data_IF_775685715774
#
_entry.id   IF_775685715774
#
_cell.length_a   1.000
_cell.length_b   1.000
_cell.length_c   1.000
_cell.angle_alpha   90.00
_cell.angle_beta   90.00
_cell.angle_gamma   90.00
#
_symmetry.space_group_name_H-M   'P 1'
#
loop_
_entity.id
_entity.type
_entity.pdbx_description
1 polymer ?
#
# COMPACT_ATOMS: atom_id res chain seq x y z
N UNK A 1 -25.72 -24.46 9.12
CA UNK A 1 -25.13 -23.42 8.24
C UNK A 1 -25.60 -22.28 9.94
N UNK A 2 -24.65 -21.51 10.66
CA UNK A 2 -24.81 -20.17 11.02
C UNK A 2 -25.65 -19.13 10.81
N UNK A 3 -26.49 -19.00 11.43
CA UNK A 3 -27.44 -17.91 10.92
C UNK A 3 -26.86 -16.44 10.67
N UNK A 4 -26.45 -16.65 9.97
CA UNK A 4 -25.43 -15.01 9.17
C UNK A 4 -26.18 -13.63 9.31
N UNK A 5 -27.53 -13.72 9.53
CA UNK A 5 -28.22 -12.57 9.38
C UNK A 5 -28.13 -11.61 10.80
N UNK A 6 -28.48 -12.49 11.83
CA UNK A 6 -28.37 -11.97 12.84
C UNK A 6 -27.02 -11.47 13.16
N UNK A 7 -25.83 -12.18 13.04
CA UNK A 7 -24.14 -12.01 13.08
C UNK A 7 -24.12 -10.61 12.73
N UNK A 8 -24.95 -10.64 11.21
CA UNK A 8 -24.45 -9.11 10.38
C UNK A 8 -25.14 -8.18 10.79
N UNK A 9 -26.15 -8.06 11.45
CA UNK A 9 -26.81 -6.93 11.63
C UNK A 9 -26.28 -6.74 13.95
N UNK A 10 -26.12 -7.06 14.50
CA UNK A 10 -24.94 -7.15 15.58
C UNK A 10 -23.54 -6.59 15.13
N UNK A 11 -22.97 -6.81 13.67
CA UNK A 11 -22.02 -6.16 13.80
C UNK A 11 -21.80 -4.91 12.98
N UNK A 12 -23.24 -4.47 12.18
CA UNK A 12 -23.64 -3.57 11.45
C UNK A 12 -23.73 -2.46 12.53
N UNK A 13 -24.31 -3.06 13.97
CA UNK A 13 -24.39 -2.04 14.99
C UNK A 13 -23.40 -1.74 15.60
N UNK A 14 -22.47 -2.56 15.80
CA UNK A 14 -20.90 -2.19 16.54
C UNK A 14 -20.26 -1.55 15.70
N UNK A 15 -20.07 -1.94 13.92
CA UNK A 15 -19.29 -0.60 13.53
C UNK A 15 -19.96 0.64 12.66
N UNK A 16 -21.42 0.99 13.22
CA UNK A 16 -21.94 1.92 12.73
C UNK A 16 -22.45 1.96 11.92
N UNK A 17 -22.20 1.33 10.72
CA UNK A 17 -22.36 1.37 8.92
C UNK A 17 -22.75 0.03 8.62
N UNK A 18 -23.21 0.10 7.40
CA UNK A 18 -23.86 -1.20 6.85
C UNK A 18 -22.66 -1.82 6.40
N UNK A 19 -22.43 -3.46 6.28
CA UNK A 19 -22.01 -4.47 5.87
C UNK A 19 -21.93 -5.22 5.05
N UNK A 20 -20.89 -5.27 3.79
CA UNK A 20 -21.62 -5.67 2.47
C UNK A 20 -21.41 -7.66 2.38
N UNK A 21 -20.50 -8.00 3.46
CA UNK A 21 -20.38 -9.60 3.29
C UNK A 21 -19.71 -9.55 4.93
N UNK A 22 -20.04 -11.02 5.32
CA UNK A 22 -19.71 -11.35 6.56
C UNK A 22 -19.33 -12.72 6.82
N UNK A 23 -17.54 -12.42 6.53
CA UNK A 23 -17.27 -13.94 6.50
C UNK A 23 -17.21 -14.57 7.65
N UNK A 24 -17.65 -16.06 8.13
CA UNK A 24 -17.69 -16.97 9.24
C UNK A 24 -16.12 -17.11 9.54
N UNK A 25 -15.85 -17.62 10.73
CA UNK A 25 -14.54 -17.84 11.59
C UNK A 25 -14.12 -19.32 11.11
N UNK A 26 -12.92 -19.64 11.13
CA UNK A 26 -12.64 -20.84 10.46
C UNK A 26 -11.80 -21.39 11.80
N UNK A 27 -11.15 -22.98 11.89
CA UNK A 27 -10.53 -23.44 12.55
C UNK A 27 -9.70 -22.87 12.97
N UNK A 28 -8.97 -21.89 12.21
CA UNK A 28 -7.50 -21.45 12.68
C UNK A 28 -7.64 -20.04 13.16
N UNK A 29 -8.95 -19.58 12.94
CA UNK A 29 -9.46 -18.08 12.98
C UNK A 29 -10.49 -17.99 13.25
N UNK A 30 -11.13 -17.98 14.85
CA UNK A 30 -12.63 -17.94 15.58
C UNK A 30 -12.90 -16.04 15.22
N UNK A 31 -12.10 -15.21 15.03
CA UNK A 31 -13.26 -14.06 14.15
C UNK A 31 -13.65 -14.01 13.34
N UNK A 32 -14.77 -13.49 13.23
CA UNK A 32 -15.69 -12.75 12.25
C UNK A 32 -14.57 -11.46 11.71
N UNK A 33 -15.35 -11.74 9.77
CA UNK A 33 -14.68 -10.46 9.47
C UNK A 33 -15.76 -10.29 8.60
N UNK A 34 -16.27 -8.90 8.90
CA UNK A 34 -16.86 -8.19 8.33
C UNK A 34 -16.34 -7.04 7.11
N UNK A 35 -16.53 -6.84 5.67
CA UNK A 35 -16.03 -6.00 4.95
C UNK A 35 -17.74 -5.25 4.52
N UNK A 36 -16.86 -4.26 4.35
CA UNK A 36 -17.79 -2.85 3.89
C UNK A 36 -17.20 -2.07 2.90
N UNK A 37 -18.30 -1.09 2.06
CA UNK A 37 -17.49 -0.49 1.27
C UNK A 37 -17.85 1.39 2.41
N UNK A 38 -16.69 2.24 2.07
CA UNK A 38 -17.36 3.49 2.23
C UNK A 38 -17.50 4.16 0.97
N UNK A 39 -18.78 5.30 0.74
CA UNK A 39 -19.32 5.83 0.12
C UNK A 39 -18.20 6.96 -0.95
N UNK A 40 -17.55 7.49 -0.34
CA UNK A 40 -16.75 8.41 -1.07
C UNK A 40 -14.96 8.81 -0.27
N UNK A 41 -14.27 8.64 -1.16
CA UNK A 41 -13.81 7.46 -2.26
C UNK A 41 -14.20 6.00 -2.06
N UNK A 42 -14.20 5.67 -3.11
CA UNK A 42 -15.10 3.86 -3.27
C UNK A 42 -13.96 3.07 -2.23
N UNK A 43 -14.00 2.72 -1.23
CA UNK A 43 -12.93 1.94 -0.64
C UNK A 43 -13.56 0.29 0.22
N UNK A 44 -12.57 -0.72 0.22
CA UNK A 44 -13.53 -1.77 0.93
C UNK A 44 -12.64 -1.93 2.02
N UNK A 45 -13.11 -2.32 3.28
CA UNK A 45 -12.35 -2.12 4.15
C UNK A 45 -13.16 -3.68 4.84
N UNK A 46 -11.62 -3.90 5.62
CA UNK A 46 -12.51 -5.18 6.43
C UNK A 46 -12.08 -4.98 7.83
N UNK A 47 -13.23 -5.64 8.89
CA UNK A 47 -13.10 -5.40 10.24
C UNK A 47 -13.11 -6.89 10.69
N UNK A 48 -12.36 -7.19 11.83
CA UNK A 48 -12.44 -8.66 12.26
C UNK A 48 -12.74 -8.27 14.06
N UNK A 49 -13.61 -9.00 13.81
CA UNK A 49 -14.55 -8.84 15.11
C UNK A 49 -14.21 -10.34 16.10
N UNK A 50 -14.06 -10.37 16.93
CA UNK A 50 -13.73 -11.59 17.93
C UNK A 50 -15.36 -11.89 18.44
N UNK A 51 -15.37 -13.15 18.98
CA UNK A 51 -16.53 -13.46 19.79
C UNK A 51 -16.95 -12.80 20.58
N UNK A 52 -16.11 -12.24 21.23
CA UNK A 52 -16.88 -11.21 22.24
C UNK A 52 -17.36 -10.21 22.40
N UNK A 53 -17.33 -9.87 20.65
CA UNK A 53 -17.94 -8.62 19.65
C UNK A 53 -17.33 -7.64 19.89
N UNK A 54 -15.76 -7.81 20.09
CA UNK A 54 -14.52 -6.57 19.74
C UNK A 54 -14.36 -6.40 18.25
N UNK A 55 -13.70 -5.08 18.17
CA UNK A 55 -12.79 -4.96 16.89
C UNK A 55 -11.29 -4.98 16.99
N UNK A 56 -11.23 -6.22 16.76
CA UNK A 56 -9.74 -6.80 17.07
C UNK A 56 -8.57 -6.04 15.91
N UNK A 57 -9.06 -5.98 14.44
CA UNK A 57 -8.06 -5.53 13.54
C UNK A 57 -9.03 -4.38 12.45
N UNK A 58 -8.64 -3.75 11.76
CA UNK A 58 -9.53 -2.96 10.69
C UNK A 58 -8.58 -2.73 9.54
N UNK A 59 -8.32 -3.17 8.62
CA UNK A 59 -7.53 -2.83 7.64
C UNK A 59 -8.76 -2.84 6.01
N UNK A 60 -7.88 -2.22 4.85
CA UNK A 60 -8.82 -1.71 3.48
C UNK A 60 -8.33 -1.67 2.30
N UNK A 61 -8.51 -2.28 1.38
CA UNK A 61 -8.12 -2.06 0.29
C UNK A 61 -7.79 -0.31 -0.29
N UNK A 62 -6.30 -0.09 -0.81
CA UNK A 62 -6.42 1.44 -1.59
C UNK A 62 -7.48 2.17 -2.15
N UNK A 63 -7.79 3.48 -2.56
CA UNK A 63 -8.63 3.71 -3.05
C UNK A 63 -8.26 3.42 -4.53
N UNK A 64 -9.59 2.57 -5.49
CA UNK A 64 -9.34 2.47 -7.11
C UNK A 64 -10.46 2.26 -7.38
N UNK A 65 -10.62 2.33 -8.74
CA UNK A 65 -11.91 2.18 -10.10
C UNK A 65 -11.58 0.74 -10.62
N UNK A 66 -11.67 -0.62 -10.38
CA UNK A 66 -11.13 -0.98 -11.69
C UNK A 66 -11.87 -0.91 -13.19
N UNK A 67 -11.39 -1.28 -14.27
CA UNK A 67 -11.53 -0.80 -15.40
C UNK A 67 -11.51 -1.87 -16.29
N UNK A 68 -12.46 -2.04 -17.51
CA UNK A 68 -12.14 -2.81 -18.74
C UNK A 68 -10.67 -3.63 -19.11
N UNK A 69 -10.12 -2.43 -18.68
CA UNK A 69 -8.11 -3.05 -18.94
C UNK A 69 -7.75 -3.65 -17.41
N UNK A 70 -8.31 -3.02 -16.38
CA UNK A 70 -8.06 -3.68 -15.12
C UNK A 70 -9.18 -4.24 -14.53
N UNK A 71 -9.66 -5.43 -14.95
CA UNK A 71 -10.88 -5.41 -14.16
C UNK A 71 -11.00 -5.71 -12.71
N UNK A 72 -9.78 -6.05 -12.02
CA UNK A 72 -9.47 -5.94 -10.41
C UNK A 72 -8.57 -5.47 -10.23
N UNK A 73 -9.27 -4.72 -8.72
CA UNK A 73 -7.83 -4.16 -7.77
C UNK A 73 -8.21 -4.84 -6.47
N UNK A 74 -6.76 -5.92 -5.96
CA UNK A 74 -7.09 -6.61 -5.23
C UNK A 74 -5.47 -6.24 -4.05
N UNK A 75 -5.86 -6.27 -2.90
CA UNK A 75 -5.04 -6.24 -1.27
C UNK A 75 -5.10 -7.34 -1.24
N UNK A 76 -3.69 -7.85 -0.19
CA UNK A 76 -3.98 -8.93 0.54
C UNK A 76 -3.89 -8.40 2.15
N UNK A 77 -4.70 -8.48 2.91
CA UNK A 77 -4.52 -8.02 4.48
C UNK A 77 -4.46 -9.00 4.80
N UNK A 78 -3.36 -9.33 6.26
CA UNK A 78 -3.47 -10.00 7.04
C UNK A 78 -3.27 -9.18 8.65
N UNK A 79 -3.79 -10.18 9.51
CA UNK A 79 -3.78 -10.12 10.86
C UNK A 79 -2.92 -10.66 11.49
N UNK A 80 -2.08 -10.57 13.04
CA UNK A 80 -1.43 -11.45 13.68
C UNK A 80 -1.50 -10.20 14.59
N UNK A 81 -3.07 -10.25 15.99
CA UNK A 81 -3.03 -9.43 16.82
C UNK A 81 -4.50 -9.88 17.30
N UNK A 82 -4.05 -10.45 18.91
CA UNK A 82 -4.88 -10.75 19.75
C UNK A 82 -5.74 -11.78 19.99
N UNK A 83 -4.36 -12.71 19.71
CA UNK A 83 -4.69 -14.19 19.27
C UNK A 83 -5.83 -14.83 17.71
N UNK A 84 -5.56 -13.77 16.94
CA UNK A 84 -6.31 -13.52 15.82
C UNK A 84 -4.97 -13.86 14.58
N UNK A 85 -4.73 -15.08 13.85
CA UNK A 85 -4.35 -14.70 12.37
C UNK A 85 -5.17 -15.27 11.47
N UNK A 86 -5.41 -14.57 10.29
CA UNK A 86 -6.13 -14.40 9.28
C UNK A 86 -5.49 -13.78 7.93
N UNK A 87 -5.92 -14.46 7.08
CA UNK A 87 -5.31 -13.65 6.23
C UNK A 87 -6.58 -13.79 4.85
N UNK A 88 -7.07 -12.76 3.90
CA UNK A 88 -7.30 -11.83 3.13
C UNK A 88 -7.18 -11.57 1.57
N UNK A 89 -7.78 -12.00 0.38
CA UNK A 89 -7.56 -11.18 -0.31
C UNK A 89 -8.61 -10.22 -0.19
N UNK A 90 -8.37 -8.78 -0.59
CA UNK A 90 -9.54 -7.56 -0.94
C UNK A 90 -9.66 -6.88 -1.65
N UNK A 91 -10.72 -6.87 -2.26
CA UNK A 91 -10.31 -6.21 -3.40
C UNK A 91 -12.12 -5.57 -3.98
N UNK A 92 -11.68 -5.08 -5.49
CA UNK A 92 -12.93 -4.95 -6.46
C UNK A 92 -12.61 -5.76 -7.47
N UNK A 93 -13.92 -5.48 -7.90
CA UNK A 93 -13.67 -5.76 -9.42
C UNK A 93 -15.23 -5.59 -10.55
N UNK A 94 -14.93 -5.33 -11.97
CA UNK A 94 -15.90 -4.65 -12.64
C UNK A 94 -16.87 -5.46 -12.47
N UNK A 95 -18.02 -4.95 -13.24
CA UNK A 95 -19.31 -6.14 -13.73
C UNK A 95 -18.73 -6.84 -14.79
N UNK A 96 -19.18 -7.98 -14.62
CA UNK A 96 -18.80 -9.63 -15.34
C UNK A 96 -17.69 -9.94 -14.95
N UNK A 97 -16.94 -10.32 -13.77
CA UNK A 97 -16.36 -10.90 -12.83
C UNK A 97 -17.47 -11.66 -11.83
N UNK A 98 -17.13 -12.84 -12.00
CA UNK A 98 -18.04 -13.98 -11.64
C UNK A 98 -17.07 -14.37 -10.13
N UNK A 99 -16.17 -14.14 -9.69
CA UNK A 99 -14.59 -15.01 -8.77
C UNK A 99 -13.47 -14.37 -9.63
N UNK A 100 -12.38 -14.38 -8.69
CA UNK A 100 -11.09 -13.94 -8.97
C UNK A 100 -10.35 -15.13 -8.54
N UNK A 101 -9.35 -15.61 -9.33
CA UNK A 101 -8.37 -16.60 -8.59
C UNK A 101 -7.01 -16.21 -8.38
N UNK A 102 -6.74 -16.55 -7.24
CA UNK A 102 -5.35 -15.84 -6.69
C UNK A 102 -4.29 -17.17 -7.16
N UNK A 103 -3.38 -16.73 -7.75
CA UNK A 103 -2.13 -17.80 -8.00
C UNK A 103 -1.28 -17.65 -6.83
N UNK A 104 -0.98 -18.60 -5.68
CA UNK A 104 -0.33 -18.85 -4.77
C UNK A 104 1.51 -19.38 -5.38
N UNK A 105 1.76 -18.71 -4.93
CA UNK A 105 3.56 -19.60 -5.21
C UNK A 105 3.42 -21.12 -5.02
N UNK A 106 3.12 -20.92 -3.57
CA UNK A 106 3.63 -22.83 -2.96
C UNK A 106 2.37 -23.31 -2.71
N UNK A 107 1.12 -22.89 -3.44
CA UNK A 107 0.19 -23.39 -3.25
C UNK A 107 -1.05 -23.55 -4.19
N UNK A 108 -1.97 -24.55 -4.63
CA UNK A 108 -2.49 -24.60 -5.47
C UNK A 108 -3.58 -23.33 -5.52
N UNK A 109 -4.03 -22.48 -6.79
CA UNK A 109 -4.69 -21.46 -7.00
C UNK A 109 -6.13 -21.37 -6.05
N UNK A 110 -5.87 -20.46 -5.37
CA UNK A 110 -7.57 -20.21 -4.45
C UNK A 110 -8.73 -19.17 -4.99
N UNK A 111 -9.50 -19.83 -5.28
CA UNK A 111 -11.30 -18.92 -5.49
C UNK A 111 -11.73 -18.02 -4.51
N UNK A 112 -11.89 -16.83 -4.75
CA UNK A 112 -12.61 -15.82 -3.58
C UNK A 112 -13.88 -15.61 -4.63
N UNK A 113 -14.84 -15.38 -4.08
CA UNK A 113 -15.29 -15.23 -4.83
C UNK A 113 -15.64 -13.49 -5.11
N UNK A 114 -16.49 -12.94 -6.14
CA UNK A 114 -17.15 -11.52 -6.32
C UNK A 114 -18.52 -11.40 -5.77
N UNK A 115 -18.70 -10.66 -4.56
CA UNK A 115 -19.89 -10.83 -3.59
C UNK A 115 -20.60 -9.00 -4.85
N UNK A 116 -21.75 -8.86 -4.26
CA UNK A 116 -22.63 -7.89 -4.37
C UNK A 116 -21.83 -6.67 -4.98
N UNK A 117 -22.30 -5.57 -5.86
CA UNK A 117 -21.54 -4.72 -6.65
C UNK A 117 -19.65 -4.87 -6.82
N UNK A 118 -19.32 -5.74 -6.76
CA UNK A 118 -18.18 -6.16 -7.37
C UNK A 118 -17.37 -6.12 -6.13
N UNK A 119 -17.43 -6.15 -4.57
CA UNK A 119 -16.48 -6.87 -3.55
C UNK A 119 -16.06 -7.58 -3.82
N UNK A 120 -14.67 -7.94 -4.02
CA UNK A 120 -13.30 -9.45 -3.55
C UNK A 120 -13.54 -9.17 -2.33
N UNK A 121 -14.42 -10.61 -1.69
CA UNK A 121 -13.74 -10.83 -0.44
C UNK A 121 -13.53 -12.18 0.11
N UNK A 122 -12.30 -13.24 0.69
CA UNK A 122 -12.35 -14.29 1.00
C UNK A 122 -10.83 -14.61 1.32
N UNK A 123 -10.55 -15.28 2.13
CA UNK A 123 -9.52 -15.77 2.85
C UNK A 123 -8.73 -16.89 2.02
N UNK A 124 -7.35 -16.38 1.67
CA UNK A 124 -6.79 -16.93 1.36
C UNK A 124 -5.38 -17.82 2.06
N UNK A 125 -4.77 -18.63 1.81
CA UNK A 125 -3.65 -19.13 2.59
C UNK A 125 -2.14 -18.48 3.28
N UNK A 126 -2.32 -18.47 4.15
CA UNK A 126 -1.15 -18.00 4.74
C UNK A 126 0.41 -18.62 3.86
N UNK A 127 1.31 -17.23 3.70
CA UNK A 127 2.46 -17.50 3.11
C UNK A 127 2.98 -16.00 2.11
N UNK A 128 3.29 -16.08 1.06
CA UNK A 128 3.69 -15.20 0.07
C UNK A 128 2.08 -14.58 -0.76
N UNK A 129 2.76 -13.22 -1.03
CA UNK A 129 1.61 -12.65 -1.34
C UNK A 129 1.20 -13.60 -3.17
N UNK A 130 -0.07 -13.74 -3.53
CA UNK A 130 0.15 -13.99 -5.04
C UNK A 130 0.82 -13.33 -6.18
N UNK A 131 1.25 -14.22 -6.74
CA UNK A 131 1.99 -14.09 -7.97
C UNK A 131 1.15 -13.39 -9.16
N UNK A 132 0.05 -13.92 -8.98
CA UNK A 132 -0.78 -13.35 -10.11
C UNK A 132 -2.59 -13.53 -9.34
N UNK A 133 -3.24 -12.29 -9.66
CA UNK A 133 -5.21 -12.24 -9.62
C UNK A 133 -5.43 -12.43 -10.60
N UNK A 134 -6.40 -12.98 -11.26
CA UNK A 134 -7.41 -13.50 -12.57
C UNK A 134 -8.28 -13.25 -11.95
N UNK A 135 -9.07 -12.07 -12.79
CA UNK A 135 -10.64 -12.00 -13.45
C UNK A 135 -11.28 -13.13 -13.98
N UNK A 136 -12.32 -13.41 -13.39
CA UNK A 136 -12.86 -14.67 -13.53
C UNK A 136 -14.37 -14.46 -14.29
N UNK A 137 -14.56 -14.72 -15.51
CA UNK A 137 -15.87 -14.53 -15.87
C UNK A 137 -17.07 -16.13 -15.08
N UNK A 138 -18.42 -15.88 -15.27
CA UNK A 138 -19.12 -16.41 -14.79
C UNK A 138 -19.12 -18.08 -15.70
N UNK A 139 -18.28 -17.95 -17.64
CA UNK A 139 -18.01 -18.95 -17.77
C UNK A 139 -16.71 -20.09 -17.24
N UNK A 140 -16.00 -18.99 -16.77
CA UNK A 140 -14.38 -19.34 -16.02
C UNK A 140 -13.25 -19.20 -17.32
N UNK A 141 -13.80 -18.18 -17.76
CA UNK A 141 -12.90 -18.05 -18.42
C UNK A 141 -12.16 -16.60 -17.82
N UNK A 142 -10.61 -16.69 -18.11
CA UNK A 142 -9.99 -15.60 -17.78
C UNK A 142 -10.27 -13.83 -18.53
N UNK A 143 -10.60 -13.01 -18.03
CA UNK A 143 -10.90 -11.73 -18.84
C UNK A 143 -9.88 -10.98 -18.44
N UNK A 144 -8.84 -11.21 -16.91
CA UNK A 144 -7.84 -10.10 -17.17
C UNK A 144 -7.11 -11.16 -15.75
N UNK A 145 -5.92 -10.19 -15.83
CA UNK A 145 -5.03 -10.78 -15.00
C UNK A 145 -3.99 -9.18 -14.31
N UNK A 146 -4.10 -9.30 -12.99
CA UNK A 146 -3.36 -8.60 -11.97
C UNK A 146 -2.13 -9.27 -11.08
N UNK A 147 -0.87 -9.14 -11.92
CA UNK A 147 0.41 -9.51 -11.59
C UNK A 147 1.20 -9.22 -10.30
N UNK A 148 1.47 -9.84 -9.52
CA UNK A 148 2.01 -9.37 -7.93
C UNK A 148 2.76 -8.13 -7.89
N UNK A 149 3.04 -7.39 -9.17
CA UNK A 149 3.67 -6.32 -8.64
C UNK A 149 2.32 -5.14 -8.61
N UNK A 150 0.83 -5.54 -9.04
CA UNK A 150 -0.44 -4.73 -8.69
C UNK A 150 -1.23 -4.78 -7.35
N UNK A 151 -0.64 -6.01 -6.85
CA UNK A 151 -1.17 -6.47 -5.63
C UNK A 151 -0.58 -5.67 -4.47
N UNK A 152 -1.41 -4.80 -3.87
CA UNK A 152 -0.88 -3.98 -2.58
C UNK A 152 -1.16 -5.04 -1.05
N UNK A 153 0.29 -5.54 -0.53
CA UNK A 153 -0.38 -6.19 0.97
C UNK A 153 -0.46 -5.11 1.97
N UNK A 154 -1.46 -5.33 3.13
CA UNK A 154 -1.29 -4.57 4.61
C UNK A 154 -1.58 -5.80 5.88
N UNK A 155 -0.45 -5.57 6.39
CA UNK A 155 -0.62 -6.05 7.79
C UNK A 155 -0.83 -5.95 8.91
N UNK A 156 -1.29 -5.92 9.66
CA UNK A 156 -1.40 -5.76 11.42
C UNK A 156 -0.46 -6.65 11.92
N UNK A 157 0.41 -5.99 12.53
CA UNK A 157 1.69 -7.13 13.36
C UNK A 157 1.82 -6.16 15.10
N UNK A 158 1.28 -7.15 15.74
CA UNK A 158 1.55 -6.71 17.26
C UNK A 158 1.04 -5.41 17.15
N UNK A 159 0.10 -4.79 16.66
CA UNK A 159 -0.58 -3.32 17.05
C UNK A 159 0.00 -2.50 16.10
N UNK A 160 0.87 -2.94 15.02
CA UNK A 160 1.09 -1.89 13.76
C UNK A 160 0.41 -2.13 12.51
N UNK A 161 -0.03 -1.37 11.90
CA UNK A 161 -0.53 -2.25 10.19
C UNK A 161 0.97 -1.28 9.48
N UNK A 162 1.29 -2.66 9.00
CA UNK A 162 2.40 -2.48 7.80
C UNK A 162 1.70 -2.56 6.34
N UNK A 163 2.37 -2.02 5.06
CA UNK A 163 1.60 -2.25 3.78
C UNK A 163 2.92 -1.91 3.11
N UNK A 164 2.77 -3.23 2.25
CA UNK A 164 3.27 -3.12 0.81
C UNK A 164 3.10 -2.81 -0.67
N UNK A 165 3.33 -2.26 -1.33
CA UNK A 165 2.71 -2.42 -2.86
C UNK A 165 4.25 -3.54 -3.51
N UNK A 166 3.43 -4.48 -4.42
CA UNK A 166 4.10 -5.86 -4.83
C UNK A 166 5.20 -4.90 -5.53
N UNK A 167 6.24 -5.58 -6.15
CA UNK A 167 7.82 -4.84 -6.11
C UNK A 167 8.24 -4.04 -7.50
N UNK A 168 7.20 -3.92 -8.02
CA UNK A 168 7.66 -3.71 -9.24
C UNK A 168 6.95 -1.59 -9.98
N UNK A 169 6.31 -1.08 -9.40
CA UNK A 169 6.05 -0.27 -9.87
C UNK A 169 5.21 0.85 -8.87
N UNK A 170 6.78 1.52 -9.15
CA UNK A 170 6.89 3.50 -8.41
C UNK A 170 6.99 2.85 -6.84
N UNK A 171 7.16 3.28 -5.86
CA UNK A 171 7.14 4.09 -4.92
C UNK A 171 6.30 3.49 -4.05
N UNK A 172 6.31 2.60 -3.32
CA UNK A 172 5.13 1.41 -2.76
C UNK A 172 5.32 2.28 -0.84
N UNK A 173 3.56 3.32 -1.17
CA UNK A 173 3.80 3.52 0.26
C UNK A 173 3.14 2.50 1.15
N UNK A 174 4.83 2.29 1.73
CA UNK A 174 4.42 1.41 3.21
C UNK A 174 3.19 2.13 3.96
N UNK A 175 2.25 1.94 4.90
CA UNK A 175 1.45 2.16 5.36
C UNK A 175 1.50 1.95 7.32
N UNK A 176 2.27 2.39 7.79
CA UNK A 176 2.40 2.42 9.36
C UNK A 176 2.25 3.08 10.41
N UNK A 177 1.36 2.70 11.21
CA UNK A 177 1.86 3.84 12.46
C UNK A 177 3.30 3.80 13.07
N UNK A 178 4.34 4.77 12.96
CA UNK A 178 4.57 5.01 14.08
C UNK A 178 6.29 3.81 13.36
N UNK A 179 7.06 4.15 13.04
CA UNK A 179 8.42 4.22 12.91
C UNK A 179 9.48 5.49 13.31
N UNK A 180 9.54 6.36 14.53
CA UNK A 180 9.86 7.02 14.58
C UNK A 180 11.64 7.09 13.96
N UNK A 181 12.44 7.96 15.38
CA UNK A 181 13.92 8.39 14.72
C UNK A 181 14.24 7.34 15.12
N UNK A 182 13.86 6.32 15.71
CA UNK A 182 14.63 4.90 16.39
C UNK A 182 14.46 3.68 14.93
N UNK A 183 13.62 3.73 14.33
CA UNK A 183 12.97 3.34 12.83
C UNK A 183 14.13 3.74 11.69
N UNK A 184 14.68 5.21 12.31
CA UNK A 184 15.89 5.40 11.06
C UNK A 184 17.17 4.97 11.21
N UNK A 185 17.30 5.12 12.51
CA UNK A 185 18.60 4.66 13.07
C UNK A 185 18.77 3.31 12.36
N UNK A 186 17.68 2.51 12.69
CA UNK A 186 18.29 0.68 12.40
C UNK A 186 18.28 0.87 11.17
N UNK A 187 17.26 1.69 10.24
CA UNK A 187 17.26 1.75 8.79
C UNK A 187 19.00 1.47 8.30
N UNK A 188 19.32 2.81 8.87
CA UNK A 188 20.81 3.56 8.51
C UNK A 188 21.55 2.67 8.56
N UNK A 189 21.94 1.77 9.78
CA UNK A 189 22.65 0.61 10.20
C UNK A 189 22.18 -0.80 9.32
N UNK A 190 21.25 -1.29 9.13
CA UNK A 190 20.74 -2.00 7.95
C UNK A 190 21.17 -1.72 6.51
N UNK A 191 21.38 -0.70 6.31
CA UNK A 191 21.16 -0.52 4.54
C UNK A 191 22.83 0.16 4.47
N UNK A 192 23.31 0.36 5.80
CA UNK A 192 24.87 0.79 5.75
C UNK A 192 25.29 2.20 5.47
N UNK A 193 23.96 3.08 5.30
CA UNK A 193 24.68 4.65 5.12
C UNK A 193 23.59 5.50 6.09
N UNK A 194 24.10 6.49 6.05
CA UNK A 194 23.25 7.61 6.74
C UNK A 194 21.92 8.38 5.66
N UNK A 195 21.07 8.58 6.25
CA UNK A 195 19.81 9.15 5.65
C UNK A 195 19.92 10.58 5.35
N UNK A 196 19.48 10.87 3.89
CA UNK A 196 19.01 12.31 3.96
C UNK A 196 18.10 12.32 4.25
N UNK A 197 17.65 13.76 5.26
CA UNK A 197 16.02 13.90 5.15
C UNK A 197 15.67 15.33 4.80
N UNK A 198 14.57 15.71 4.19
CA UNK A 198 14.23 17.31 4.24
C UNK A 198 14.48 17.93 5.38
N UNK A 199 14.99 19.37 5.39
CA UNK A 199 14.70 20.45 6.11
C UNK A 199 13.68 20.94 6.13
N UNK A 200 12.19 20.46 5.43
CA UNK A 200 11.57 21.61 5.08
C UNK A 200 10.28 20.29 4.76
N UNK A 201 8.95 20.23 5.20
CA UNK A 201 7.95 19.75 4.44
C UNK A 201 6.84 20.36 5.00
N UNK A 202 5.56 20.50 4.30
CA UNK A 202 4.30 21.15 4.45
C UNK A 202 3.73 21.19 5.84
N UNK A 203 3.48 21.78 6.15
CA UNK A 203 2.60 21.97 7.43
C UNK A 203 1.45 20.40 8.38
N UNK A 204 2.01 20.29 9.48
CA UNK A 204 1.21 18.92 9.49
C UNK A 204 1.91 17.60 9.47
N UNK A 205 2.48 17.07 8.82
CA UNK A 205 2.98 16.35 8.09
C UNK A 205 4.08 15.60 9.53
N UNK A 206 4.10 14.61 9.87
CA UNK A 206 4.86 13.69 10.38
C UNK A 206 5.07 12.37 10.10
N UNK A 207 6.66 12.19 10.18
CA UNK A 207 7.17 10.77 9.91
C UNK A 207 6.15 9.57 10.50
N UNK A 208 5.93 8.61 9.52
CA UNK A 208 5.61 7.95 9.66
C UNK A 208 6.04 5.94 9.76
N UNK A 209 6.54 6.03 8.70
CA UNK A 209 7.05 4.52 8.42
C UNK A 209 8.89 4.78 7.67
N UNK A 210 9.59 4.23 8.09
CA UNK A 210 11.00 3.96 7.57
C UNK A 210 11.46 2.48 7.04
N UNK A 211 11.97 2.43 6.28
CA UNK A 211 11.70 0.88 5.92
C UNK A 211 13.19 0.72 5.07
N UNK A 212 14.22 -0.20 5.01
CA UNK A 212 15.01 -0.55 3.81
C UNK A 212 14.62 -1.53 2.96
N UNK A 213 14.81 -1.26 1.85
CA UNK A 213 14.19 -2.05 0.62
C UNK A 213 15.64 -2.99 -0.08
N UNK A 214 15.58 -4.28 0.32
CA UNK A 214 16.88 -4.74 0.14
C UNK A 214 17.14 -5.26 -1.21
N UNK A 215 15.82 -5.21 -2.07
CA UNK A 215 15.68 -5.77 -3.36
C UNK A 215 15.34 -4.45 -4.18
N UNK A 216 16.34 -4.34 -5.33
CA UNK A 216 15.96 -3.41 -6.56
C UNK A 216 14.81 -2.71 -6.67
N UNK A 217 14.58 -1.55 -6.12
CA UNK A 217 12.95 -0.71 -6.76
C UNK A 217 13.33 0.08 -7.87
N UNK A 218 13.25 -0.12 -9.44
CA UNK A 218 13.79 0.75 -10.11
C UNK A 218 13.02 2.02 -9.87
N UNK A 219 13.59 3.10 -10.33
CA UNK A 219 15.03 2.71 -10.47
C UNK A 219 16.45 3.06 -9.22
N UNK A 220 16.08 2.43 -8.09
CA UNK A 220 17.05 3.18 -7.11
C UNK A 220 17.77 1.36 -7.31
N UNK A 221 19.11 1.45 -6.80
CA UNK A 221 19.50 0.22 -6.21
C UNK A 221 19.31 -0.21 -5.53
N UNK A 222 19.59 -1.33 -4.67
CA UNK A 222 19.65 -1.87 -3.51
C UNK A 222 21.24 -1.79 -2.62
N UNK A 223 20.84 -1.44 -1.33
CA UNK A 223 19.40 -1.18 -0.40
C UNK A 223 18.93 0.36 -0.69
N UNK A 224 17.90 0.18 -0.63
CA UNK A 224 17.30 1.70 -0.24
C UNK A 224 16.62 1.85 1.02
N UNK A 225 16.43 3.11 0.86
CA UNK A 225 15.78 3.57 2.33
C UNK A 225 14.55 4.15 1.63
N UNK A 226 13.51 3.99 2.24
CA UNK A 226 12.07 4.42 2.25
C UNK A 226 11.56 5.25 3.20
N UNK A 227 11.27 6.55 3.33
CA UNK A 227 11.18 7.10 4.45
C UNK A 227 9.19 7.83 3.93
N UNK A 228 8.33 7.82 4.96
CA UNK A 228 7.20 8.57 4.59
C UNK A 228 6.47 9.14 5.84
N UNK A 229 6.00 10.25 5.05
CA UNK A 229 5.34 11.39 5.99
C UNK A 229 4.19 11.34 5.85
N UNK A 230 2.74 11.69 6.85
CA UNK A 230 1.91 11.91 6.65
C UNK A 230 0.89 13.04 7.60
N UNK A 231 0.30 13.49 6.76
CA UNK A 231 -0.57 14.77 7.62
C UNK A 231 -1.91 13.71 8.82
N UNK A 232 -1.73 14.21 9.95
CA UNK A 232 -2.78 13.21 11.00
C UNK A 232 -4.33 13.44 10.44
N UNK A 233 -4.50 14.55 10.01
CA UNK A 233 -5.91 14.69 9.00
C UNK A 233 -6.00 14.64 7.81
N UNK A 234 -6.40 13.89 7.20
CA UNK A 234 -6.37 13.87 5.10
C UNK A 234 -5.47 12.55 5.38
N UNK A 235 -5.96 12.50 3.01
CA UNK A 235 -4.42 11.81 2.71
C UNK A 235 -3.61 12.44 1.92
N UNK A 236 -2.75 13.40 2.32
CA UNK A 236 -1.66 14.36 1.96
C UNK A 236 -0.53 13.09 2.50
N UNK A 237 0.42 12.89 2.00
CA UNK A 237 1.68 11.82 2.17
C UNK A 237 2.47 12.27 1.36
N UNK A 238 3.89 12.13 1.78
CA UNK A 238 5.32 12.28 0.85
C UNK A 238 5.84 11.27 1.12
N UNK A 239 6.39 10.77 0.63
CA UNK A 239 7.02 9.22 0.97
C UNK A 239 8.69 9.83 -0.47
N UNK A 240 9.91 9.66 0.46
CA UNK A 240 11.11 10.06 -0.23
C UNK A 240 11.89 8.55 -0.19
N UNK A 241 12.71 7.81 -1.07
CA UNK A 241 13.40 6.99 -1.40
C UNK A 241 14.70 7.68 -1.63
N UNK A 242 15.67 7.00 -1.44
CA UNK A 242 17.35 7.24 -1.71
C UNK A 242 18.39 5.84 -1.66
N UNK A 243 19.11 6.27 -2.27
CA UNK A 243 19.94 4.93 -2.14
C UNK A 243 21.63 5.68 -2.20
N UNK A 244 22.71 4.60 -1.88
CA UNK A 244 24.22 5.18 -2.40
C UNK A 244 23.95 4.92 -4.02
N UNK A 245 24.87 5.58 -4.83
CA UNK A 245 25.03 5.84 -6.50
C UNK A 245 24.22 6.28 -7.58
N UNK A 246 24.42 6.43 -8.55
CA UNK A 246 23.18 7.06 -9.89
C UNK A 246 21.90 5.86 -9.67
N UNK A 247 21.40 6.74 -10.36
CA UNK A 247 19.70 6.24 -10.85
C UNK A 247 20.25 4.83 -12.04
N UNK A 248 19.12 3.74 -11.56
CA UNK A 248 19.79 3.31 -12.75
C UNK A 248 19.06 2.97 -13.89
N UNK A 249 18.56 3.90 -13.82
CA UNK A 249 17.74 4.77 -15.11
C UNK A 249 17.16 6.11 -14.87
N UNK A 250 17.84 7.17 -15.46
CA UNK A 250 17.47 8.63 -15.02
C UNK A 250 16.41 8.93 -15.67
N UNK A 251 15.49 7.66 -16.75
CA UNK A 251 14.19 8.17 -17.03
C UNK A 251 13.12 7.58 -16.35
N UNK A 252 12.00 8.24 -16.64
CA UNK A 252 10.71 7.22 -15.76
C UNK A 252 10.51 6.48 -16.54
N UNK A 253 9.57 5.26 -15.85
CA UNK A 253 9.67 3.66 -16.64
C UNK A 253 8.74 3.93 -17.36
N UNK A 254 7.60 4.92 -17.71
CA UNK A 254 6.90 5.03 -18.96
C UNK A 254 7.72 5.78 -19.90
N UNK A 255 8.50 6.58 -19.89
CA UNK A 255 9.03 7.66 -20.70
C UNK A 255 8.24 9.26 -20.57
N UNK A 256 7.97 9.42 -19.95
CA UNK A 256 6.43 10.41 -19.51
C UNK A 256 6.93 11.25 -18.44
N UNK A 257 8.40 11.66 -18.47
CA UNK A 257 8.56 12.97 -16.97
C UNK A 257 9.07 14.20 -18.28
N UNK A 258 8.90 14.65 -17.70
CA UNK A 258 9.57 16.26 -17.89
C UNK A 258 10.60 16.69 -16.92
N UNK A 259 11.81 17.23 -17.60
CA UNK A 259 12.96 17.61 -17.01
C UNK A 259 12.71 18.68 -15.81
N UNK A 260 13.50 19.19 -14.94
CA UNK A 260 13.10 20.04 -14.02
C UNK A 260 14.08 20.65 -13.09
N UNK A 261 14.54 21.69 -12.74
CA UNK A 261 15.66 22.34 -11.69
C UNK A 261 15.13 21.81 -10.61
N UNK A 262 15.93 21.26 -10.16
CA UNK A 262 16.09 20.57 -8.09
C UNK A 262 17.46 21.35 -7.82
N UNK A 263 17.07 22.74 -7.40
CA UNK A 263 18.07 23.68 -6.58
C UNK A 263 19.67 23.05 -7.38
N UNK A 264 19.62 23.44 -8.95
CA UNK A 264 20.96 23.37 -9.58
C UNK A 264 21.00 21.90 -10.40
N UNK A 265 20.31 21.07 -9.71
CA UNK A 265 20.58 19.86 -10.41
C UNK A 265 19.00 19.28 -11.09
N UNK A 266 19.30 18.50 -12.89
CA UNK A 266 18.47 18.44 -13.04
C UNK A 266 17.43 16.57 -12.82
N UNK A 267 16.28 17.03 -12.36
CA UNK A 267 15.29 15.86 -11.96
C UNK A 267 14.55 15.89 -13.26
N UNK A 268 13.81 14.60 -13.21
CA UNK A 268 12.36 14.19 -13.96
C UNK A 268 11.33 13.71 -12.78
N UNK A 269 10.77 14.54 -13.53
CA UNK A 269 8.99 15.17 -12.82
C UNK A 269 7.72 14.16 -13.35
N UNK A 270 7.26 13.63 -13.21
CA UNK A 270 5.74 13.52 -13.34
C UNK A 270 4.69 14.01 -12.77
N UNK A 271 3.70 14.85 -13.01
CA UNK A 271 2.19 15.30 -12.19
C UNK A 271 1.10 14.79 -13.06
N UNK A 272 0.09 14.15 -12.01
CA UNK A 272 -0.96 13.88 -12.75
C UNK A 272 -1.47 13.30 -11.27
N UNK A 273 -2.09 14.36 -10.72
CA UNK A 273 -2.85 14.44 -9.32
C UNK A 273 -2.08 14.10 -8.20
N UNK A 274 -0.75 13.42 -8.28
CA UNK A 274 0.42 13.73 -7.37
C UNK A 274 1.08 13.60 -8.08
N UNK A 275 2.37 14.47 -7.66
CA UNK A 275 4.03 14.56 -7.88
C UNK A 275 5.06 13.54 -7.60
N UNK A 276 5.64 13.02 -8.77
CA UNK A 276 6.86 11.72 -8.81
C UNK A 276 7.98 12.82 -9.37
N UNK A 277 8.64 12.55 -8.49
CA UNK A 277 9.80 13.40 -9.18
C UNK A 277 11.37 12.44 -8.55
N UNK A 278 12.34 12.28 -10.04
CA UNK A 278 13.48 11.38 -9.45
C UNK A 278 14.67 12.13 -9.92
N UNK A 279 16.05 12.56 -9.18
CA UNK A 279 17.06 12.95 -9.49
C UNK A 279 18.19 12.98 -8.47
N UNK A 280 19.52 12.78 -9.02
CA UNK A 280 20.87 12.43 -8.64
C UNK A 280 21.52 13.88 -7.54
N UNK A 281 21.89 13.92 -6.67
CA UNK A 281 22.40 14.81 -5.92
C UNK A 281 23.78 14.03 -5.39
N UNK A 282 25.21 14.93 -5.43
CA UNK A 282 25.95 14.11 -4.96
C UNK A 282 26.31 13.05 -5.23
N UNK A 283 26.73 11.68 -4.47
CA UNK A 283 26.78 10.12 -4.02
C UNK A 283 24.73 9.61 -4.07
N UNK A 284 24.67 10.72 -4.42
CA UNK A 284 22.71 9.64 -4.36
C UNK A 284 22.01 9.69 -5.04
N UNK A 285 21.04 9.16 -5.25
CA UNK A 285 19.87 9.07 -6.24
C UNK A 285 18.62 9.13 -5.27
N UNK A 286 17.77 9.73 -5.44
CA UNK A 286 16.40 10.13 -4.78
C UNK A 286 15.03 10.17 -5.85
N UNK A 287 14.33 9.27 -5.08
CA UNK A 287 12.69 9.65 -5.77
C UNK A 287 11.91 10.00 -4.63
N UNK A 288 11.30 10.78 -5.14
CA UNK A 288 9.94 11.55 -4.29
C UNK A 288 8.84 11.55 -4.77
N UNK A 289 7.55 11.17 -3.85
CA UNK A 289 6.57 11.55 -4.35
C UNK A 289 5.08 11.97 -3.28
N UNK A 290 4.95 13.06 -3.74
CA UNK A 290 3.89 14.00 -3.06
C UNK A 290 2.72 13.96 -3.67
N UNK A 291 1.75 13.68 -2.98
CA UNK A 291 -0.05 13.76 -3.05
C UNK A 291 -0.86 14.12 -2.31
N UNK A 292 -1.97 14.76 -1.96
CA UNK A 292 -3.39 15.11 -1.24
C UNK A 292 -2.57 16.12 -1.27
N UNK A 293 -1.60 17.15 -1.14
CA UNK A 293 -1.43 18.75 -0.59
C UNK A 293 -2.17 19.22 -1.95
N UNK A 294 -1.87 20.78 -1.35
CA UNK A 294 -2.84 21.91 -2.55
C UNK A 294 -2.25 22.07 -3.92
N UNK A 295 -0.84 21.57 -3.54
CA UNK A 295 -0.17 21.88 -4.85
C UNK A 295 0.90 20.67 -4.86
N UNK A 296 1.01 19.40 -5.44
CA UNK A 296 1.83 18.54 -5.05
C UNK A 296 3.31 18.66 -6.29
N UNK A 297 3.59 19.51 -6.97
CA UNK A 297 4.47 19.70 -8.20
C UNK A 297 5.20 20.52 -7.44
N UNK A 298 4.99 21.92 -6.47
CA UNK A 298 5.61 22.50 -6.16
C UNK A 298 5.76 22.75 -4.96
N UNK A 299 5.36 21.40 -4.07
CA UNK A 299 5.37 20.55 -2.80
C UNK A 299 6.75 20.07 -3.02
N UNK A 300 6.75 19.25 -4.17
CA UNK A 300 8.03 18.16 -4.46
C UNK A 300 9.19 18.95 -4.84
N UNK A 301 8.95 19.79 -5.98
CA UNK A 301 10.49 20.62 -5.46
C UNK A 301 10.89 21.22 -4.39
N UNK A 302 10.19 21.95 -3.88
CA UNK A 302 10.32 22.41 -2.26
C UNK A 302 10.88 21.23 -1.40
N UNK A 303 10.28 20.78 -1.51
CA UNK A 303 10.96 19.51 -0.43
C UNK A 303 12.13 19.07 -0.57
N UNK A 304 12.39 18.49 -2.24
CA UNK A 304 13.76 17.82 -2.81
C UNK A 304 14.81 18.91 -2.89
N UNK A 305 14.36 20.19 -2.83
CA UNK A 305 15.73 21.39 -2.68
C UNK A 305 15.81 21.58 -1.05
N UNK A 306 14.92 21.20 -0.09
CA UNK A 306 15.33 21.01 0.96
C UNK A 306 16.38 20.20 1.92
N UNK A 307 16.64 19.24 0.52
CA UNK A 307 17.52 18.00 1.40
C UNK A 307 18.90 18.24 1.12
N UNK A 308 19.59 18.29 1.93
CA UNK A 308 21.18 18.45 1.88
C UNK A 308 21.91 17.57 0.77
N UNK A 309 23.26 18.05 0.32
CA UNK A 309 24.06 17.65 -0.57
C UNK A 309 24.64 16.46 0.26
N UNK A 310 24.89 16.29 1.53
CA UNK A 310 25.41 15.17 1.96
C UNK A 310 25.04 15.19 3.50
N UNK A 311 25.91 14.08 4.00
CA UNK A 311 25.29 14.18 5.98
C UNK A 311 25.87 14.95 6.55
N UNK A 312 27.49 15.66 6.04
CA UNK A 312 28.11 16.37 6.89
C UNK A 312 27.55 17.69 6.21
N UNK A 313 26.21 18.19 5.84
CA UNK A 313 25.96 19.25 5.68
C UNK A 313 24.33 19.58 6.69
N UNK A 314 24.03 18.55 7.56
CA UNK A 314 23.29 18.68 8.14
C UNK A 314 23.27 19.33 9.37
N UNK A 315 22.49 20.02 10.16
CA UNK A 315 22.77 20.64 10.99
C UNK A 315 22.51 20.47 12.45
#
# INVERSE_FOLDING_TARGET
>A
MADLSADREAIEQLLGHPVDVVLPPTPDCAARVAVSRTADPVRVRAAWVSDAGEVVARLGCPPGVPSPVRPVIATVCEVSAEGVTDRLLLGRATTGVASVRASMPDHESVEVPVHADGVVAGRIPPGPVPVAVDAVAPDGESIGRLMHSGITEMALVAGRIEGRLGATHGMAAGFGAGDTVEGLAVAEVEAGYQALLPAWLPEGFAMTTVRVEPEAAYPFAPPSIAIAWMQAEGDARVLLRQCPGPLASPEMPDGRGTAVDVDGVTGVMRARGMAFLVWERGDRAFGLQVRGTGDPEADALAIAASIPASADAMP
#
